data_IF_937059358600
#
_entry.id   IF_937059358600
#
_cell.length_a   1.000
_cell.length_b   1.000
_cell.length_c   1.000
_cell.angle_alpha   90.00
_cell.angle_beta   90.00
_cell.angle_gamma   90.00
#
_symmetry.space_group_name_H-M   'P 1'
#
loop_
_entity.id
_entity.type
_entity.pdbx_description
1 polymer ?
#
# COMPACT_ATOMS: atom_id res chain seq x y z
N UNK A 1 9.32 -0.49 -13.89
CA UNK A 1 9.30 -0.34 -12.54
C UNK A 1 8.18 -0.92 -11.85
N UNK A 2 7.46 -1.73 -10.92
CA UNK A 2 6.59 -1.78 -10.40
C UNK A 2 5.91 -0.73 -9.84
N UNK A 3 4.54 -0.58 -9.68
CA UNK A 3 3.72 0.57 -8.90
C UNK A 3 2.90 0.03 -8.08
N UNK A 4 2.36 0.39 -6.79
CA UNK A 4 1.17 -0.61 -5.35
C UNK A 4 0.44 0.26 -5.82
N UNK A 5 -1.07 -0.20 -6.20
CA UNK A 5 -1.81 1.16 -6.32
C UNK A 5 -2.67 1.30 -4.62
N UNK A 6 -2.68 2.39 -4.15
CA UNK A 6 -3.04 2.87 -2.95
C UNK A 6 -3.94 3.92 -2.68
N UNK A 7 -5.41 3.30 -2.44
CA UNK A 7 -6.34 4.49 -2.70
C UNK A 7 -5.80 5.21 -1.61
N UNK A 8 -5.99 6.46 -1.51
CA UNK A 8 -6.10 7.05 -0.68
C UNK A 8 -7.39 8.72 -0.57
N UNK A 9 -8.52 8.10 -1.11
CA UNK A 9 -9.22 8.98 -1.42
C UNK A 9 -10.01 9.79 0.34
N UNK A 10 -9.85 8.82 1.15
CA UNK A 10 -10.59 9.42 2.28
C UNK A 10 -9.44 9.38 3.72
N UNK A 11 -8.59 8.64 3.38
CA UNK A 11 -7.30 8.85 4.59
C UNK A 11 -6.27 8.68 3.50
N UNK A 12 -5.18 9.86 3.36
CA UNK A 12 -3.79 9.75 2.81
C UNK A 12 -2.94 7.99 2.95
N UNK A 13 -3.39 7.53 2.66
CA UNK A 13 -2.50 6.39 3.15
C UNK A 13 -0.99 6.13 2.07
N UNK A 14 -1.38 6.13 1.06
CA UNK A 14 0.01 6.39 -0.01
C UNK A 14 0.93 7.60 0.54
N UNK A 15 0.77 8.28 0.91
CA UNK A 15 1.35 9.49 1.25
C UNK A 15 2.15 9.07 2.68
N UNK A 16 1.10 8.38 3.59
CA UNK A 16 1.49 7.97 4.95
C UNK A 16 2.46 6.88 4.77
N UNK A 17 2.65 5.74 3.51
CA UNK A 17 3.58 4.42 3.48
C UNK A 17 4.94 5.57 3.47
N UNK A 18 4.96 7.03 1.81
CA UNK A 18 6.41 6.78 2.15
C UNK A 18 7.30 7.86 2.81
N UNK A 19 6.44 8.48 3.54
CA UNK A 19 6.73 9.31 4.71
C UNK A 19 7.34 8.92 5.91
N UNK A 20 6.91 7.10 5.72
CA UNK A 20 7.32 6.40 7.48
C UNK A 20 6.12 6.45 8.04
N UNK A 21 4.90 6.83 8.15
CA UNK A 21 4.12 6.76 9.20
C UNK A 21 3.09 5.43 9.03
N UNK A 22 2.78 5.30 7.87
CA UNK A 22 2.16 3.61 7.85
C UNK A 22 3.20 2.65 7.19
N UNK A 23 3.29 1.83 8.64
CA UNK A 23 4.57 0.67 8.39
C UNK A 23 3.77 -0.82 7.92
N UNK A 24 2.37 -0.55 7.52
CA UNK A 24 1.92 -1.99 6.77
C UNK A 24 0.95 -1.21 6.25
N UNK A 25 0.93 -2.46 4.82
CA UNK A 25 0.13 -1.97 3.89
C UNK A 25 -1.09 -3.34 4.34
N UNK A 26 -2.38 -3.22 4.23
CA UNK A 26 -3.32 -4.46 4.42
C UNK A 26 -3.74 -4.11 3.44
N UNK A 27 -4.45 -5.86 3.17
CA UNK A 27 -5.21 -6.05 2.02
C UNK A 27 -6.08 -7.51 2.91
N UNK A 28 -7.52 -8.05 2.21
CA UNK A 28 -8.37 -8.59 2.64
C UNK A 28 -7.58 -10.12 1.79
N UNK A 29 -7.35 -10.24 0.81
CA UNK A 29 -6.20 -11.07 0.31
C UNK A 29 -5.00 -10.97 -0.18
N UNK A 30 -4.15 -12.35 -0.37
CA UNK A 30 -2.72 -11.95 -0.71
C UNK A 30 -2.57 -11.39 -2.01
N UNK A 31 -3.25 -10.40 -1.90
CA UNK A 31 -2.41 -9.92 -3.91
C UNK A 31 -1.13 -8.91 -3.96
N UNK A 32 -0.61 -8.89 -2.71
CA UNK A 32 0.83 -8.37 -3.09
C UNK A 32 1.87 -9.43 -3.04
N UNK A 33 1.20 -10.85 -2.98
CA UNK A 33 2.43 -11.85 -2.86
C UNK A 33 3.60 -12.24 -3.66
N UNK A 34 3.53 -11.69 -4.67
CA UNK A 34 4.47 -11.48 -5.78
C UNK A 34 5.24 -10.74 -5.91
N UNK A 35 5.68 -9.58 -4.82
CA UNK A 35 6.07 -8.58 -4.75
C UNK A 35 6.93 -8.69 -3.40
N UNK A 36 6.67 -9.29 -3.18
CA UNK A 36 7.58 -9.83 -0.89
C UNK A 36 8.92 -9.42 -1.57
N UNK A 37 9.48 -8.72 -1.64
CA UNK A 37 11.39 -8.58 -1.52
C UNK A 37 11.32 -7.48 -2.41
N UNK A 38 10.43 -7.04 -3.28
CA UNK A 38 10.67 -6.19 -4.23
C UNK A 38 10.71 -4.32 -3.80
N UNK A 39 11.35 -3.59 -4.49
CA UNK A 39 11.16 -2.18 -4.35
C UNK A 39 10.20 -1.76 -5.27
N UNK A 40 9.24 -1.04 -5.02
CA UNK A 40 8.04 -0.45 -5.71
C UNK A 40 7.81 0.78 -5.58
N UNK A 41 7.15 1.01 -6.78
CA UNK A 41 6.63 2.84 -6.41
C UNK A 41 4.96 2.33 -5.85
N UNK A 42 4.95 3.65 -4.88
CA UNK A 42 3.73 3.36 -4.12
C UNK A 42 2.74 4.79 -5.46
N UNK A 43 1.68 4.57 -5.50
CA UNK A 43 0.49 5.01 -6.58
C UNK A 43 -0.59 5.88 -5.86
N UNK A 44 -0.58 6.73 -5.68
CA UNK A 44 -2.03 7.17 -5.00
C UNK A 44 -2.54 7.11 -5.92
N UNK A 45 -4.24 6.61 -5.59
CA UNK A 45 -5.33 6.84 -6.49
C UNK A 45 -6.43 7.51 -5.44
N UNK A 46 -7.87 7.84 -6.03
CA UNK A 46 -8.99 8.27 -5.39
C UNK A 46 -8.73 9.96 -5.28
N UNK A 47 -7.80 10.27 -5.69
CA UNK A 47 -7.16 12.03 -5.75
C UNK A 47 -6.97 12.02 -7.38
N UNK A 48 -7.93 12.14 -8.06
CA UNK A 48 -7.30 12.87 -9.29
C UNK A 48 -6.60 11.50 -9.89
N UNK A 49 -6.07 11.87 -11.04
CA UNK A 49 -5.10 10.90 -11.99
C UNK A 49 -4.41 10.47 -11.20
N UNK A 50 -3.60 9.16 -10.98
CA UNK A 50 -2.61 8.34 -10.51
C UNK A 50 -1.29 9.01 -10.59
N UNK A 51 -0.76 9.06 -9.33
CA UNK A 51 0.45 9.63 -9.48
C UNK A 51 1.30 8.53 -8.42
N UNK A 52 2.40 8.34 -8.98
CA UNK A 52 3.45 7.43 -8.06
C UNK A 52 4.54 8.93 -7.11
N UNK A 53 3.96 8.77 -5.56
CA UNK A 53 4.37 9.35 -4.86
C UNK A 53 5.51 9.05 -3.87
N UNK A 54 6.29 7.94 -4.31
CA UNK A 54 7.69 7.52 -3.55
C UNK A 54 7.69 5.87 -3.68
N UNK A 55 8.32 5.54 -2.90
CA UNK A 55 9.18 4.39 -3.46
C UNK A 55 9.21 3.18 -1.88
N UNK A 56 9.15 2.46 -1.88
CA UNK A 56 9.15 1.48 -0.36
C UNK A 56 9.87 -0.24 -1.11
N UNK A 57 10.83 -0.77 -0.34
CA UNK A 57 10.77 -2.44 -0.51
C UNK A 57 9.67 -3.07 0.16
N UNK A 58 8.73 -4.40 -0.53
CA UNK A 58 7.71 -4.92 0.05
C UNK A 58 8.03 -5.78 1.10
N UNK A 59 8.68 -5.73 2.46
CA UNK A 59 8.85 -7.01 3.02
C UNK A 59 8.47 -7.81 3.47
N UNK A 60 8.36 -8.74 4.65
CA UNK A 60 7.92 -9.92 4.69
C UNK A 60 6.20 -10.21 4.30
N UNK A 61 5.27 -10.41 3.96
CA UNK A 61 4.03 -11.00 3.89
C UNK A 61 3.40 -11.58 5.40
N UNK A 62 2.71 -11.27 6.12
CA UNK A 62 2.71 -11.76 7.26
C UNK A 62 0.72 -11.91 7.18
N UNK A 63 -0.37 -12.92 7.35
CA UNK A 63 -1.77 -12.86 7.62
C UNK A 63 -1.86 -12.55 9.12
N UNK A 64 -2.80 -11.36 9.52
CA UNK A 64 -2.78 -10.76 11.06
C UNK A 64 -3.96 -11.75 11.51
N UNK A 65 -4.24 -12.26 12.50
CA UNK A 65 -5.93 -12.44 13.01
C UNK A 65 -6.25 -11.55 13.46
N UNK A 66 -7.71 -11.21 13.86
CA UNK A 66 -8.56 -10.14 14.14
C UNK A 66 -8.21 -10.10 15.42
N UNK A 67 -7.79 -10.28 16.17
CA UNK A 67 -7.15 -10.35 17.81
C UNK A 67 -5.52 -9.64 17.34
N UNK A 68 -4.64 -9.80 16.61
CA UNK A 68 -3.59 -9.48 16.43
C UNK A 68 -3.95 -8.04 16.02
N UNK A 69 -4.30 -7.94 14.90
CA UNK A 69 -5.12 -6.82 13.85
C UNK A 69 -5.37 -5.39 15.09
N UNK A 70 -6.65 -6.19 16.17
CA UNK A 70 -7.33 -5.31 17.12
C UNK A 70 -6.39 -5.02 17.98
N UNK A 71 -4.77 -5.44 18.53
CA UNK A 71 -4.00 -5.20 19.26
C UNK A 71 -3.18 -4.45 18.78
N UNK A 72 -2.57 -4.50 17.45
CA UNK A 72 -1.71 -3.50 16.98
C UNK A 72 -1.41 -3.34 15.54
N UNK A 73 -1.57 -3.85 14.86
CA UNK A 73 -1.49 -4.11 13.15
C UNK A 73 -2.25 -3.20 12.52
N UNK A 74 -3.21 -2.86 13.18
CA UNK A 74 -4.26 -1.58 12.70
C UNK A 74 -4.24 -0.54 12.81
N UNK A 75 -3.75 -0.31 13.94
CA UNK A 75 -2.70 1.41 14.28
C UNK A 75 -1.66 0.99 13.33
N UNK A 76 -0.56 0.34 13.27
CA UNK A 76 0.63 0.52 12.91
C UNK A 76 0.38 0.58 10.66
N UNK A 77 -0.99 -0.03 10.36
CA UNK A 77 -1.62 0.22 9.21
C UNK A 77 -2.59 1.57 9.32
N UNK A 78 -2.43 2.22 10.04
CA UNK A 78 -2.91 3.88 10.11
C UNK A 78 -4.41 3.70 9.65
N UNK A 79 -4.99 2.48 9.91
CA UNK A 79 -6.53 2.28 9.54
C UNK A 79 -7.39 2.87 10.74
N UNK A 80 -8.43 3.46 10.50
CA UNK A 80 -9.55 4.03 11.46
C UNK A 80 -9.97 2.82 11.72
N UNK A 81 -10.30 2.92 13.35
CA UNK A 81 -11.70 1.77 13.52
C UNK A 81 -13.10 1.90 12.92
N UNK A 82 -13.55 0.77 12.73
CA UNK A 82 -15.13 0.58 11.64
C UNK A 82 -15.02 1.32 10.55
N UNK A 83 -13.55 1.88 9.53
CA UNK A 83 -13.59 2.07 8.28
C UNK A 83 -13.53 1.13 7.73
N UNK A 84 -13.89 1.11 6.24
CA UNK A 84 -14.28 -0.06 4.81
C UNK A 84 -12.50 -1.12 5.24
N UNK A 85 -11.77 -0.43 5.44
CA UNK A 85 -10.27 -0.72 5.25
C UNK A 85 -10.21 -1.62 6.60
N UNK A 86 -11.03 -1.56 7.92
CA UNK A 86 -10.95 -2.50 9.08
C UNK A 86 -11.39 -3.77 8.46
N UNK A 87 -10.66 -4.96 9.88
CA UNK A 87 -11.01 -5.88 10.07
C UNK A 87 -12.18 -6.37 9.50
N UNK A 88 -13.12 -7.07 9.03
CA UNK A 88 -14.20 -7.56 9.67
C UNK A 88 -14.69 -8.67 9.13
N UNK A 89 -13.31 -9.35 9.43
CA UNK A 89 -13.42 -11.12 8.91
C UNK A 89 -12.51 -11.84 10.02
N UNK A 90 -11.64 -12.97 9.61
CA UNK A 90 -10.98 -13.59 10.65
C UNK A 90 -9.63 -12.72 10.70
N UNK A 91 -8.90 -11.75 9.75
CA UNK A 91 -7.85 -11.06 9.91
C UNK A 91 -7.23 -10.38 8.59
N UNK A 92 -6.50 -9.73 8.13
CA UNK A 92 -5.98 -9.36 7.10
C UNK A 92 -4.55 -9.73 7.02
N UNK A 93 -3.93 -9.59 5.51
CA UNK A 93 -2.75 -9.68 5.38
C UNK A 93 -1.76 -8.37 5.37
N UNK A 94 -0.63 -8.51 6.25
CA UNK A 94 0.19 -6.97 6.53
C UNK A 94 1.50 -7.24 5.49
N UNK A 95 1.58 -6.34 5.10
CA UNK A 95 2.57 -6.39 4.22
C UNK A 95 4.00 -4.96 4.64
N UNK A 96 5.02 -5.70 5.17
CA UNK A 96 5.87 -4.14 5.28
C UNK A 96 6.25 -3.67 4.91
N UNK A 97 6.35 -2.07 5.02
CA UNK A 97 6.45 -1.35 3.92
C UNK A 97 7.73 -0.66 4.01
N UNK A 98 9.38 -1.05 3.89
CA UNK A 98 10.43 -0.80 4.29
C UNK A 98 10.83 0.16 3.54
N UNK A 99 12.23 0.94 4.20
CA UNK A 99 12.91 2.08 3.48
C UNK A 99 12.44 2.82 2.14
N UNK A 100 10.74 3.74 3.15
CA UNK A 100 10.09 4.43 2.56
C UNK A 100 10.99 5.56 2.01
N UNK A 101 10.92 5.86 0.81
CA UNK A 101 11.16 7.38 0.01
C UNK A 101 10.70 7.83 -0.46
N UNK A 102 9.87 9.15 -0.02
CA UNK A 102 8.78 10.09 -0.65
C UNK A 102 9.47 10.61 -1.69
N UNK A 103 8.67 11.01 -2.54
CA UNK A 103 9.59 11.90 -3.97
C UNK A 103 8.93 13.39 -3.88
N UNK A 104 10.02 14.35 -3.95
CA UNK A 104 9.96 15.75 -3.75
C UNK A 104 9.19 16.17 -5.00
N UNK A 105 9.30 15.91 -6.11
CA UNK A 105 7.39 15.76 -6.80
C UNK A 105 7.46 14.49 -7.48
N UNK A 106 5.86 14.56 -6.88
CA UNK A 106 4.79 12.92 -7.37
C UNK A 106 5.14 12.59 -8.84
N UNK A 107 5.02 11.78 -9.49
CA UNK A 107 5.20 11.54 -10.76
C UNK A 107 3.77 10.95 -11.47
N UNK A 108 3.18 11.75 -12.46
CA UNK A 108 2.03 11.18 -12.69
C UNK A 108 2.23 9.33 -13.71
N UNK A 109 0.96 8.74 -12.95
CA UNK A 109 1.65 7.49 -13.59
C UNK A 109 1.19 7.39 -15.22
N UNK A 110 2.60 6.47 -15.88
CA UNK A 110 2.56 6.86 -17.31
C UNK A 110 0.55 6.09 -17.85
N UNK A 111 0.68 6.42 -19.00
CA UNK A 111 -0.66 5.82 -19.60
C UNK A 111 -0.72 4.58 -20.27
N UNK A 112 0.70 3.89 -20.59
CA UNK A 112 0.97 2.84 -20.80
C UNK A 112 1.16 1.57 -20.31
N UNK A 113 1.16 2.01 -18.41
CA UNK A 113 1.13 0.88 -17.38
C UNK A 113 0.64 -0.04 -18.13
N UNK A 114 0.93 -1.20 -17.86
CA UNK A 114 0.68 -2.68 -17.64
C UNK A 114 0.14 -3.18 -16.52
N UNK A 115 -1.06 -2.77 -16.20
CA UNK A 115 -2.08 -3.24 -15.05
C UNK A 115 -2.19 -4.81 -14.68
N UNK A 116 -1.75 -5.44 -13.33
CA UNK A 116 -2.27 -6.76 -12.73
C UNK A 116 -3.18 -6.49 -12.02
N UNK A 117 -4.24 -6.43 -12.28
CA UNK A 117 -5.46 -6.07 -11.72
C UNK A 117 -5.48 -5.22 -11.72
N UNK A 118 -6.16 -4.64 -9.87
CA UNK A 118 -6.18 -3.34 -9.08
C UNK A 118 -5.54 -3.19 -7.60
N UNK A 119 -4.53 -4.08 -8.08
CA UNK A 119 -3.55 -3.91 -6.57
C UNK A 119 -2.39 -3.42 -7.11
N UNK A 120 -1.77 -3.96 -8.31
CA UNK A 120 -0.05 -3.11 -9.06
C UNK A 120 0.13 -3.14 -10.65
N UNK A 121 1.03 -2.51 -10.90
CA UNK A 121 1.01 -2.86 -12.25
C UNK A 121 2.41 -2.68 -12.77
N UNK A 122 2.93 -2.60 -14.00
CA UNK A 122 4.30 -2.22 -14.15
C UNK A 122 4.31 -1.39 -15.25
N UNK A 123 5.48 -0.30 -14.79
CA UNK A 123 5.59 0.51 -16.06
C UNK A 123 6.84 1.35 -16.36
N UNK A 124 7.34 1.86 -17.52
CA UNK A 124 8.56 2.86 -17.61
C UNK A 124 8.99 4.42 -17.74
N UNK A 125 9.62 4.41 -16.87
CA UNK A 125 9.84 6.01 -16.46
C UNK A 125 11.13 6.82 -16.93
#
# INVERSE_FOLDING_TARGET
>A
MIGVFVNSKHVPYARKIVEGNKLYESRTKNTLKKLVGKRVGIIETGNGYPMIVGEVTIGKARFVTKRMWDGIYRALSCVPYGSEYDASGEGKWCYEMKEPIPYDEPIFLPKNAIRHGRAWCEFDI
#
